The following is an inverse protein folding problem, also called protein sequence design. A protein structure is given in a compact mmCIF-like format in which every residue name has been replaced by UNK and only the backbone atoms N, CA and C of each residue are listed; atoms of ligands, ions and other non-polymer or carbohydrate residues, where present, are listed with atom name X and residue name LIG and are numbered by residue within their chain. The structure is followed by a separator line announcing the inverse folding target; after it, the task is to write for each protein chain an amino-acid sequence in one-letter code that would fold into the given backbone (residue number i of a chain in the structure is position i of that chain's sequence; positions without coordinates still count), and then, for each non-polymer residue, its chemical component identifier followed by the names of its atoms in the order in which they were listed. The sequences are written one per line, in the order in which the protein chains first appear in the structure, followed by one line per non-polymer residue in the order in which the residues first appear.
data_IF_636639489269
#
_entry.id   IF_636639489269
#
_cell.length_a   1.000
_cell.length_b   1.000
_cell.length_c   1.000
_cell.angle_alpha   90.00
_cell.angle_beta   90.00
_cell.angle_gamma   90.00
#
_symmetry.space_group_name_H-M   'P 1'
#
loop_
_entity.id
_entity.type
_entity.pdbx_description
1 polymer ?
#
# COMPACT_ATOMS: atom_id res chain seq x y z
N UNK A 1 -11.92 -23.99 8.01
CA UNK A 1 -12.11 -24.97 7.31
C UNK A 1 -10.44 -26.04 6.94
N UNK A 2 -10.84 -27.10 6.50
CA UNK A 2 -9.74 -27.96 6.09
C UNK A 2 -10.30 -29.01 5.17
N UNK A 3 -10.47 -28.99 3.60
CA UNK A 3 -10.79 -29.60 2.90
C UNK A 3 -9.92 -30.61 2.53
N UNK A 4 -10.67 -32.22 2.18
CA UNK A 4 -9.35 -33.05 1.44
C UNK A 4 -9.65 -32.48 0.00
N UNK A 5 -8.42 -33.29 -0.31
CA UNK A 5 -8.37 -33.20 -2.05
C UNK A 5 -9.49 -33.97 -2.71
N UNK A 6 -9.86 -35.08 -2.24
CA UNK A 6 -10.93 -35.44 -3.09
C UNK A 6 -12.36 -34.36 -2.83
N UNK A 7 -12.63 -33.81 -1.77
CA UNK A 7 -14.03 -32.74 -1.56
C UNK A 7 -13.71 -31.99 -3.06
N UNK A 8 -12.30 -31.47 -2.80
CA UNK A 8 -11.78 -30.32 -3.45
C UNK A 8 -12.48 -30.51 -5.08
N UNK A 9 -12.00 -31.46 -5.13
CA UNK A 9 -11.97 -32.32 -6.63
C UNK A 9 -13.73 -32.59 -7.00
N UNK A 10 -14.32 -32.49 -6.37
CA UNK A 10 -15.76 -32.80 -6.42
C UNK A 10 -16.20 -31.87 -6.12
N UNK A 11 -16.31 -30.50 -5.32
CA UNK A 11 -16.64 -29.19 -5.40
C UNK A 11 -15.83 -28.41 -6.54
N UNK A 12 -15.04 -28.20 -6.89
CA UNK A 12 -14.31 -27.53 -7.71
C UNK A 12 -13.61 -28.41 -8.91
N UNK A 13 -14.63 -29.09 -9.82
CA UNK A 13 -14.31 -29.99 -10.71
C UNK A 13 -12.96 -29.73 -11.97
N UNK A 14 -13.18 -27.80 -12.20
CA UNK A 14 -12.42 -27.62 -13.75
C UNK A 14 -11.37 -26.74 -12.82
N UNK A 15 -11.51 -26.22 -11.56
CA UNK A 15 -10.16 -25.70 -10.75
C UNK A 15 -9.16 -26.64 -11.16
N UNK A 16 -9.97 -27.42 -10.25
CA UNK A 16 -8.98 -29.26 -10.37
C UNK A 16 -7.95 -29.41 -11.52
N UNK A 17 -8.85 -29.46 -12.84
CA UNK A 17 -8.47 -29.81 -13.93
C UNK A 17 -7.21 -28.57 -13.81
N UNK A 18 -7.46 -28.05 -14.11
CA UNK A 18 -6.69 -26.45 -14.34
C UNK A 18 -5.31 -26.03 -13.34
N UNK A 19 -5.48 -26.69 -12.34
CA UNK A 19 -3.73 -27.09 -11.59
C UNK A 19 -3.89 -28.17 -12.01
N UNK A 20 -4.20 -29.26 -12.45
CA UNK A 20 -3.62 -30.35 -12.77
C UNK A 20 -2.39 -30.02 -14.23
N UNK A 21 -3.08 -29.35 -15.15
CA UNK A 21 -2.62 -28.78 -16.20
C UNK A 21 -0.90 -28.28 -16.07
N UNK A 22 -0.24 -28.64 -17.09
CA UNK A 22 0.84 -27.90 -16.66
C UNK A 22 1.01 -26.28 -16.90
N UNK A 23 0.37 -25.72 -17.58
CA UNK A 23 0.12 -24.16 -17.41
C UNK A 23 -0.22 -23.49 -16.16
N UNK A 24 1.48 -23.36 -15.88
CA UNK A 24 0.91 -22.32 -14.67
C UNK A 24 0.07 -21.19 -14.69
N UNK A 25 -0.58 -21.35 -13.59
CA UNK A 25 -1.57 -19.86 -13.40
C UNK A 25 -0.83 -18.58 -13.72
N UNK A 26 -0.87 -17.48 -14.50
CA UNK A 26 -0.67 -16.68 -14.48
C UNK A 26 -1.83 -15.35 -14.01
N UNK A 27 -2.09 -15.34 -12.71
CA UNK A 27 -2.61 -14.49 -12.02
C UNK A 27 -1.96 -13.25 -12.00
N UNK A 28 -2.44 -12.37 -12.98
CA UNK A 28 -2.49 -10.63 -13.17
C UNK A 28 -3.08 -10.26 -11.59
N UNK A 29 -2.25 -10.37 -10.30
CA UNK A 29 -2.57 -9.69 -9.64
C UNK A 29 -2.34 -8.66 -9.90
N UNK A 30 -3.09 -7.60 -9.16
CA UNK A 30 -3.48 -5.70 -9.68
C UNK A 30 -2.59 -5.81 -8.23
N UNK A 31 -1.37 -5.56 -7.91
CA UNK A 31 -0.17 -5.22 -7.20
C UNK A 31 -0.91 -4.05 -6.29
N UNK A 32 -1.89 -3.24 -6.37
CA UNK A 32 -2.83 -2.10 -6.11
C UNK A 32 -3.83 -2.47 -5.05
N UNK A 33 -4.09 -3.60 -5.62
CA UNK A 33 -5.09 -4.49 -4.69
C UNK A 33 -4.59 -4.75 -2.88
N UNK A 34 -5.27 -3.66 -2.18
CA UNK A 34 -4.90 -3.85 -0.79
C UNK A 34 -3.55 -3.46 -0.09
N UNK A 35 -3.19 -1.82 -1.26
CA UNK A 35 -2.33 -1.04 -0.97
C UNK A 35 -2.83 -0.23 -0.18
N UNK A 36 -2.31 0.19 1.04
CA UNK A 36 -2.38 0.99 1.88
C UNK A 36 -1.38 2.25 1.85
N UNK A 37 -2.05 3.68 1.19
CA UNK A 37 -1.00 4.59 1.27
C UNK A 37 -0.59 5.09 2.56
N UNK A 38 0.69 5.31 2.89
CA UNK A 38 1.63 5.99 3.53
C UNK A 38 1.53 7.50 3.56
N UNK A 39 1.57 7.70 4.70
CA UNK A 39 1.75 9.52 4.85
C UNK A 39 2.97 9.76 3.64
N UNK A 40 3.99 8.79 3.54
CA UNK A 40 5.28 9.69 1.93
C UNK A 40 4.24 9.40 1.01
N UNK A 41 2.95 8.36 0.97
CA UNK A 41 2.81 8.45 -0.72
C UNK A 41 1.72 10.04 -0.85
N UNK A 42 0.81 10.08 0.35
CA UNK A 42 0.36 10.99 0.21
C UNK A 42 1.30 12.44 -0.23
N UNK A 43 2.15 12.57 0.83
CA UNK A 43 2.84 14.47 0.28
C UNK A 43 3.74 14.45 -1.04
N UNK A 44 4.09 12.72 -1.65
CA UNK A 44 4.69 13.12 -2.83
C UNK A 44 3.68 13.39 -3.79
N UNK A 45 2.27 13.31 -3.77
CA UNK A 45 1.13 13.91 -4.83
C UNK A 45 0.88 15.40 -4.52
N UNK A 46 1.27 16.13 -3.40
CA UNK A 46 1.48 17.60 -2.65
C UNK A 46 2.03 18.17 -4.17
N UNK A 47 1.47 19.54 -4.50
CA UNK A 47 2.37 20.38 -5.38
C UNK A 47 2.60 21.35 -4.60
N UNK A 48 2.32 21.36 -3.00
CA UNK A 48 2.60 22.44 -2.31
C UNK A 48 2.73 21.66 -1.20
N UNK A 49 4.00 22.96 -0.41
CA UNK A 49 4.28 22.44 0.93
C UNK A 49 3.14 22.87 1.61
N UNK A 50 2.31 23.53 1.61
CA UNK A 50 1.02 23.87 2.76
C UNK A 50 0.41 21.95 2.61
N UNK A 51 -0.05 22.11 1.34
CA UNK A 51 -0.93 20.71 1.41
C UNK A 51 -0.22 19.50 1.94
N UNK A 52 1.24 19.63 1.83
CA UNK A 52 1.91 18.30 3.09
C UNK A 52 1.58 18.37 4.41
N UNK A 53 1.41 20.00 4.75
CA UNK A 53 1.67 19.91 5.92
C UNK A 53 -0.01 19.74 6.63
N UNK A 54 -1.18 19.84 5.92
CA UNK A 54 -2.51 19.97 6.15
C UNK A 54 -2.42 18.39 6.28
N UNK A 55 -1.92 17.55 5.40
CA UNK A 55 -1.86 15.89 5.18
C UNK A 55 -1.48 15.16 6.57
N UNK A 56 -0.29 15.51 6.88
CA UNK A 56 0.61 15.52 8.18
C UNK A 56 -0.62 15.54 9.48
N UNK A 57 -0.49 17.06 9.49
CA UNK A 57 -1.49 17.25 10.94
C UNK A 57 -3.34 16.62 10.84
N UNK A 58 -3.68 16.61 9.35
CA UNK A 58 -4.65 15.25 9.59
C UNK A 58 -4.18 13.61 9.86
N UNK A 59 -3.38 13.48 9.59
CA UNK A 59 -2.97 12.24 10.02
C UNK A 59 -2.49 11.71 11.31
N UNK A 60 -1.69 13.13 12.14
CA UNK A 60 -1.44 13.12 13.62
C UNK A 60 -2.70 12.97 14.42
N UNK A 61 -3.75 13.96 14.17
CA UNK A 61 -4.70 14.20 14.70
C UNK A 61 -5.56 12.95 14.68
N UNK A 62 -5.64 12.06 13.80
CA UNK A 62 -6.35 10.36 13.80
C UNK A 62 -5.42 9.58 14.43
N UNK A 63 -3.73 10.02 14.97
CA UNK A 63 -3.13 9.03 15.62
C UNK A 63 -2.35 7.72 14.65
N UNK A 64 -2.62 8.39 13.27
CA UNK A 64 -1.76 7.50 12.18
C UNK A 64 -0.28 7.83 12.21
N UNK A 65 -0.13 8.37 12.87
CA UNK A 65 1.35 8.96 12.82
C UNK A 65 1.82 9.54 14.16
N UNK A 66 2.74 9.01 14.80
CA UNK A 66 3.28 10.07 16.11
C UNK A 66 4.13 11.41 16.13
N UNK A 67 3.58 12.20 16.88
CA UNK A 67 4.17 13.42 17.09
C UNK A 67 5.35 13.24 15.85
N UNK A 68 6.66 12.58 17.06
CA UNK A 68 7.78 12.56 16.32
C UNK A 68 8.08 12.72 15.07
N UNK A 69 7.51 11.80 14.81
CA UNK A 69 7.44 11.80 12.99
C UNK A 69 6.92 12.39 11.85
N UNK A 70 5.67 13.43 12.69
CA UNK A 70 5.05 14.11 11.87
C UNK A 70 5.63 15.56 11.82
N UNK A 71 6.89 15.66 13.21
CA UNK A 71 7.58 16.75 13.55
C UNK A 71 8.56 16.94 12.63
N UNK A 72 8.93 15.65 12.48
CA UNK A 72 10.17 15.61 11.26
C UNK A 72 10.19 15.75 9.69
N UNK A 73 8.58 14.98 9.31
CA UNK A 73 8.39 15.63 8.15
C UNK A 73 8.30 17.03 8.03
N UNK A 74 7.74 17.72 9.11
CA UNK A 74 7.11 18.96 8.67
C UNK A 74 8.65 19.78 8.53
N UNK A 75 9.65 19.42 9.13
CA UNK A 75 10.76 19.87 9.37
C UNK A 75 11.48 19.79 8.34
N UNK A 76 11.36 18.57 7.66
CA UNK A 76 12.21 18.24 6.18
C UNK A 76 11.25 18.90 4.98
N UNK A 77 9.99 19.04 4.73
CA UNK A 77 9.50 20.08 3.85
C UNK A 77 9.83 21.35 3.99
N UNK A 78 9.93 22.00 5.07
CA UNK A 78 10.34 22.93 5.75
C UNK A 78 12.14 23.57 5.23
N UNK A 79 12.95 22.50 5.02
CA UNK A 79 14.30 22.75 4.35
C UNK A 79 14.46 22.44 3.34
N UNK A 80 13.31 21.48 2.57
CA UNK A 80 13.77 20.59 1.46
C UNK A 80 12.87 20.32 0.53
N UNK A 81 11.66 21.32 0.66
CA UNK A 81 9.84 21.19 0.27
C UNK A 81 9.71 19.75 -0.15
N UNK A 82 8.53 19.52 -0.36
CA UNK A 82 7.40 18.51 -0.84
C UNK A 82 8.61 17.79 -2.24
N UNK A 83 9.28 18.36 -3.06
CA UNK A 83 9.99 17.47 -3.83
C UNK A 83 10.91 16.11 -3.43
N UNK A 84 10.99 16.87 -1.98
CA UNK A 84 12.74 16.10 -1.61
C UNK A 84 11.93 14.94 -1.44
N UNK A 85 10.93 14.49 -1.37
CA UNK A 85 9.63 13.12 -0.76
C UNK A 85 9.88 12.18 -2.30
N UNK A 86 9.81 12.42 -3.61
CA UNK A 86 10.24 11.86 -4.32
C UNK A 86 11.01 11.05 -4.88
N UNK A 87 12.07 10.87 -4.22
CA UNK A 87 12.91 9.67 -4.27
C UNK A 87 12.83 8.94 -2.93
N UNK A 88 12.45 8.66 -2.42
CA UNK A 88 11.59 8.07 -0.54
C UNK A 88 11.10 6.56 -1.43
N UNK A 89 11.35 5.49 -1.03
CA UNK A 89 11.01 4.45 -1.03
C UNK A 89 9.92 4.55 -0.18
N UNK A 90 8.37 3.89 -0.22
CA UNK A 90 7.27 4.11 0.80
C UNK A 90 7.63 2.57 0.87
N UNK A 91 7.77 2.36 2.24
CA UNK A 91 7.96 0.78 2.80
C UNK A 91 7.19 -0.17 3.03
#
# INVERSE_FOLDING_TARGET
MRISKEEFKKLFPNIAKELEGNNGIHLKVDKSRGYNPTVIDFIKRCEKNEEAIEIIDFLEKRGEITKEYAESLRKRIKEKGVRSFADLLSP
#
